data_IF_775938825556
#
_entry.id   IF_775938825556
#
_cell.length_a   1.000
_cell.length_b   1.000
_cell.length_c   1.000
_cell.angle_alpha   90.00
_cell.angle_beta   90.00
_cell.angle_gamma   90.00
#
_symmetry.space_group_name_H-M   'P 1'
#
loop_
_entity.id
_entity.type
_entity.pdbx_description
1 polymer ?
#
# COMPACT_ATOMS: atom_id res chain seq x y z
N UNK A 1 4.52 7.94 -12.44
CA UNK A 1 3.28 8.44 -11.56
C UNK A 1 3.09 8.29 -10.04
N UNK A 2 1.94 9.69 -9.74
CA UNK A 2 2.05 9.83 -8.35
C UNK A 2 0.22 9.19 -8.03
N UNK A 3 0.38 8.89 -6.39
CA UNK A 3 -1.08 8.67 -6.20
C UNK A 3 -0.91 9.33 -4.79
N UNK A 4 -1.69 10.21 -4.64
CA UNK A 4 -2.10 11.18 -4.08
C UNK A 4 -3.36 10.80 -2.57
N UNK A 5 -2.44 10.71 -1.52
CA UNK A 5 -3.88 10.45 -0.31
C UNK A 5 -4.37 11.67 0.34
N UNK A 6 -5.91 11.04 0.58
CA UNK A 6 -6.84 11.89 0.94
C UNK A 6 -6.88 12.43 2.41
N UNK A 7 -5.80 10.90 3.26
CA UNK A 7 -5.76 11.28 4.95
C UNK A 7 -4.60 11.68 5.37
N UNK A 8 -4.33 11.78 6.75
CA UNK A 8 -3.69 11.31 7.48
C UNK A 8 -2.20 9.87 7.02
N UNK A 9 -3.51 8.62 6.92
CA UNK A 9 -2.87 7.39 6.98
C UNK A 9 -3.04 6.47 6.00
N UNK A 10 -1.81 6.52 5.36
CA UNK A 10 -2.02 5.45 4.05
C UNK A 10 -2.62 4.16 4.48
N UNK A 11 -2.67 3.64 5.97
CA UNK A 11 -3.73 3.03 6.22
C UNK A 11 -5.35 2.72 6.42
N UNK A 12 -5.80 4.31 6.02
CA UNK A 12 -7.14 4.85 5.62
C UNK A 12 -7.31 5.72 4.93
N UNK A 13 -6.98 5.34 3.43
CA UNK A 13 -7.02 6.55 2.50
C UNK A 13 -7.80 6.48 1.73
N UNK A 14 -7.72 6.93 0.53
CA UNK A 14 -8.21 7.35 -0.91
C UNK A 14 -6.86 7.35 -1.39
N UNK A 15 -6.33 6.74 -2.84
CA UNK A 15 -5.44 7.24 -3.57
C UNK A 15 -5.89 7.69 -5.13
N UNK A 16 -5.49 8.82 -5.05
CA UNK A 16 -6.11 9.43 -6.27
C UNK A 16 -5.03 9.98 -7.79
N UNK A 17 -4.81 9.97 -8.65
CA UNK A 17 -3.67 9.73 -9.67
C UNK A 17 -3.73 11.57 -10.13
N UNK A 18 -2.59 11.97 -10.45
CA UNK A 18 -2.39 13.34 -11.15
C UNK A 18 -3.84 14.42 -11.51
N UNK A 19 -4.39 13.71 -11.78
CA UNK A 19 -5.98 14.16 -12.31
C UNK A 19 -7.04 13.98 -11.22
N UNK A 20 -6.93 13.66 -10.44
CA UNK A 20 -7.65 13.70 -9.20
C UNK A 20 -8.63 12.78 -9.40
N UNK A 21 -8.36 11.39 -10.45
CA UNK A 21 -9.36 10.72 -10.00
C UNK A 21 -8.88 9.55 -8.92
N UNK A 22 -10.04 8.44 -8.43
CA UNK A 22 -9.65 7.73 -7.49
C UNK A 22 -9.43 5.91 -8.36
N UNK A 23 -7.89 6.04 -8.08
CA UNK A 23 -7.45 4.64 -8.19
C UNK A 23 -7.53 3.61 -7.06
N UNK A 24 -7.06 3.66 -5.97
CA UNK A 24 -7.86 2.75 -4.91
C UNK A 24 -8.27 3.48 -3.96
N UNK A 25 -8.32 2.62 -3.22
CA UNK A 25 -8.98 2.80 -1.31
C UNK A 25 -8.32 1.23 -0.59
N UNK A 26 -7.75 2.37 0.90
CA UNK A 26 -6.94 1.66 1.62
C UNK A 26 -7.93 1.51 3.18
N UNK A 27 -8.93 0.70 3.37
CA UNK A 27 -9.71 0.49 4.62
C UNK A 27 -8.77 -0.19 5.76
N UNK A 28 -8.79 0.73 6.92
CA UNK A 28 -8.10 -0.22 8.04
C UNK A 28 -8.77 -0.06 9.42
N UNK A 29 -9.83 -0.75 9.57
CA UNK A 29 -11.02 -0.21 10.87
C UNK A 29 -10.36 -0.44 11.84
N UNK A 30 -10.74 0.73 13.06
CA UNK A 30 -9.87 0.56 14.45
C UNK A 30 -10.48 -0.73 14.92
N UNK A 31 -9.32 -1.65 15.49
CA UNK A 31 -10.08 -3.06 15.69
C UNK A 31 -9.53 -3.81 17.11
N UNK A 32 -9.75 -3.89 18.57
CA UNK A 32 -9.58 -4.55 19.37
C UNK A 32 -8.63 -6.08 18.96
N UNK A 33 -7.56 -6.40 18.95
CA UNK A 33 -6.56 -7.99 18.50
C UNK A 33 -6.45 -7.41 16.61
N UNK A 34 -6.72 -8.66 15.88
CA UNK A 34 -6.35 -8.42 14.58
C UNK A 34 -6.86 -7.65 13.75
N UNK A 35 -5.75 -6.42 13.16
CA UNK A 35 -6.22 -5.43 12.11
C UNK A 35 -6.43 -5.95 10.88
N UNK A 36 -7.12 -5.81 10.06
CA UNK A 36 -7.26 -5.93 8.69
C UNK A 36 -7.03 -4.94 8.12
N UNK A 37 -6.24 -4.77 6.80
CA UNK A 37 -6.40 -3.54 5.98
C UNK A 37 -6.70 -4.20 4.47
N UNK A 38 -8.25 -3.61 4.11
CA UNK A 38 -8.87 -3.84 2.93
C UNK A 38 -8.32 -3.01 1.67
N UNK A 39 -7.91 -3.47 0.73
CA UNK A 39 -7.50 -2.59 -0.55
C UNK A 39 -8.17 -2.85 -1.55
N UNK A 40 -8.93 -1.96 -2.64
CA UNK A 40 -9.70 -1.91 -3.39
C UNK A 40 -9.33 -1.01 -3.99
N UNK A 41 -9.73 -1.50 -5.89
CA UNK A 41 -9.28 -0.66 -7.04
C UNK A 41 -10.36 -0.16 -7.67
N UNK A 42 -10.50 1.19 -8.72
CA UNK A 42 -11.64 1.56 -9.24
C UNK A 42 -11.77 0.24 -10.35
N UNK A 43 -12.60 0.12 -10.64
CA UNK A 43 -13.59 -0.81 -11.53
C UNK A 43 -13.91 0.16 -13.04
N UNK A 44 -13.71 0.12 -14.02
CA UNK A 44 -14.45 0.59 -15.40
C UNK A 44 -16.26 0.33 -15.04
N UNK A 45 -16.95 1.40 -15.51
CA UNK A 45 -18.32 1.29 -15.47
C UNK A 45 -18.88 -0.50 -15.81
N UNK A 46 -18.22 -0.84 -17.58
CA UNK A 46 -18.61 -1.31 -18.44
C UNK A 46 -18.33 -2.84 -18.46
N UNK A 47 -18.01 -2.93 -17.03
CA UNK A 47 -17.67 -4.60 -16.94
C UNK A 47 -19.48 -5.12 -15.81
N UNK A 48 -20.23 -5.93 -16.87
CA UNK A 48 -21.62 -6.31 -16.29
C UNK A 48 -21.24 -6.74 -14.96
N UNK A 49 -22.36 -6.70 -13.98
CA UNK A 49 -22.80 -7.65 -12.46
C UNK A 49 -22.98 -9.17 -13.31
N UNK A 50 -22.40 -10.03 -12.38
CA UNK A 50 -23.18 -11.07 -12.26
C UNK A 50 -23.94 -10.51 -10.85
N UNK A 51 -25.52 -10.99 -11.48
CA UNK A 51 -26.50 -10.88 -10.99
C UNK A 51 -26.61 -11.11 -9.13
N UNK A 52 -26.62 -10.44 -8.38
CA UNK A 52 -27.09 -10.32 -7.13
C UNK A 52 -28.46 -9.36 -6.74
N UNK A 53 -29.32 -10.22 -6.43
CA UNK A 53 -30.73 -9.03 -6.72
C UNK A 53 -30.91 -8.31 -5.46
N UNK A 54 -31.14 -6.94 -6.05
CA UNK A 54 -32.29 -5.87 -5.36
C UNK A 54 -32.19 -4.56 -5.55
N UNK A 55 -32.89 -3.95 -6.23
CA UNK A 55 -33.58 -2.43 -6.24
C UNK A 55 -32.95 -1.44 -5.32
N UNK A 56 -31.83 -0.80 -6.04
CA UNK A 56 -32.40 1.07 -5.85
C UNK A 56 -31.05 1.64 -6.83
N UNK A 57 -32.14 2.29 -8.06
CA UNK A 57 -31.72 2.87 -9.19
C UNK A 57 -32.10 4.23 -8.81
N UNK A 58 -31.26 4.93 -8.18
CA UNK A 58 -31.32 5.97 -7.59
C UNK A 58 -29.82 6.17 -6.53
N UNK A 59 -28.91 6.65 -7.13
CA UNK A 59 -27.63 6.92 -6.36
C UNK A 59 -26.01 6.60 -6.96
N UNK A 60 -25.68 5.84 -7.65
CA UNK A 60 -24.64 5.38 -8.62
C UNK A 60 -23.71 6.20 -9.26
N UNK A 61 -22.88 6.98 -9.06
CA UNK A 61 -21.94 7.74 -9.77
C UNK A 61 -20.78 7.55 -8.56
N UNK A 62 -20.81 6.54 -7.38
CA UNK A 62 -19.54 6.39 -6.95
C UNK A 62 -19.28 4.88 -7.46
N UNK A 63 -17.65 5.65 -7.74
CA UNK A 63 -16.97 4.22 -8.08
C UNK A 63 -16.82 3.36 -7.73
N UNK A 64 -17.11 2.19 -8.66
CA UNK A 64 -17.53 0.53 -8.29
C UNK A 64 -16.12 0.45 -8.09
N UNK A 65 -15.98 0.14 -6.64
CA UNK A 65 -14.51 -0.32 -6.51
C UNK A 65 -14.46 -2.01 -6.44
N UNK A 66 -13.54 -2.69 -6.46
CA UNK A 66 -13.22 -4.07 -6.90
C UNK A 66 -12.34 -4.52 -5.69
N UNK A 67 -12.36 -5.53 -5.03
CA UNK A 67 -11.73 -6.43 -4.07
C UNK A 67 -10.15 -6.59 -4.31
N UNK A 68 -9.34 -5.97 -4.50
CA UNK A 68 -7.33 -5.87 -4.75
C UNK A 68 -7.33 -7.02 -3.83
N UNK A 69 -6.90 -6.88 -2.37
CA UNK A 69 -6.02 -7.20 -1.30
C UNK A 69 -6.50 -7.38 -0.05
N UNK A 70 -6.22 -8.02 1.13
CA UNK A 70 -6.02 -7.84 1.92
C UNK A 70 -5.04 -8.22 2.83
N UNK A 71 -4.53 -7.23 4.17
CA UNK A 71 -4.01 -7.62 4.84
C UNK A 71 -3.84 -7.74 6.56
N UNK A 72 -3.72 -8.82 7.05
CA UNK A 72 -4.47 -8.98 8.02
C UNK A 72 -3.57 -9.40 9.07
N UNK A 73 -2.92 -7.97 9.94
CA UNK A 73 -1.92 -7.58 10.95
C UNK A 73 -1.82 -8.45 12.50
N UNK A 74 -1.65 -9.45 12.33
CA UNK A 74 -1.54 -10.16 13.63
C UNK A 74 -0.78 -9.43 14.48
N UNK A 75 -0.94 -9.10 15.78
CA UNK A 75 0.05 -9.03 16.64
C UNK A 75 1.02 -9.84 17.28
N UNK A 76 0.48 -11.07 17.31
CA UNK A 76 1.24 -12.47 17.86
C UNK A 76 0.62 -13.12 16.47
N UNK A 77 2.35 -13.65 16.12
CA UNK A 77 2.38 -14.39 14.84
C UNK A 77 3.05 -13.58 14.04
N UNK A 78 2.72 -14.37 12.48
CA UNK A 78 2.81 -13.84 11.36
C UNK A 78 1.43 -12.97 10.64
N UNK A 79 1.63 -11.93 10.24
CA UNK A 79 0.55 -11.27 9.57
C UNK A 79 0.48 -12.09 8.37
N UNK A 80 -1.17 -12.64 7.62
CA UNK A 80 -1.37 -13.21 6.42
C UNK A 80 -1.64 -11.51 5.11
N UNK A 81 -1.26 -12.02 4.22
CA UNK A 81 -1.34 -11.59 3.02
C UNK A 81 -2.18 -12.70 1.94
N UNK A 82 -3.72 -11.19 1.41
CA UNK A 82 -4.27 -12.39 0.86
C UNK A 82 -4.10 -11.31 -0.79
N UNK A 83 -3.81 -11.81 -1.73
CA UNK A 83 -3.20 -10.93 -2.97
C UNK A 83 -3.60 -11.63 -4.21
N UNK A 84 -3.65 -11.23 -5.33
CA UNK A 84 -3.50 -12.52 -6.38
C UNK A 84 -4.43 -13.37 -6.25
N UNK A 85 -5.54 -13.43 -5.60
CA UNK A 85 -5.82 -15.08 -5.39
C UNK A 85 -5.37 -16.17 -4.61
N UNK A 86 -3.82 -15.43 -3.65
CA UNK A 86 -3.38 -16.65 -3.13
C UNK A 86 -3.41 -16.17 -1.57
N UNK A 87 -3.19 -16.69 -0.54
CA UNK A 87 -3.02 -16.95 0.95
C UNK A 87 -1.72 -16.86 1.46
N UNK A 88 -0.94 -16.26 1.81
CA UNK A 88 0.62 -16.13 2.03
C UNK A 88 0.32 -15.75 3.68
N UNK A 89 1.58 -15.86 4.19
CA UNK A 89 2.08 -15.21 5.18
C UNK A 89 3.09 -14.53 4.59
N UNK A 90 3.02 -13.27 5.67
CA UNK A 90 3.84 -12.61 5.46
C UNK A 90 5.59 -12.88 5.85
N UNK A 91 5.43 -13.72 6.24
CA UNK A 91 7.11 -14.44 6.80
C UNK A 91 7.45 -15.30 5.65
N UNK A 92 6.98 -15.73 4.78
CA UNK A 92 7.12 -16.47 3.58
C UNK A 92 7.35 -15.73 2.47
N UNK A 93 6.46 -14.37 2.39
CA UNK A 93 6.39 -13.64 1.04
C UNK A 93 7.38 -12.60 1.32
N UNK A 94 8.17 -12.60 2.87
CA UNK A 94 9.06 -11.17 2.79
C UNK A 94 10.20 -12.07 3.80
N UNK A 95 11.14 -11.80 3.05
CA UNK A 95 12.60 -12.04 3.73
C UNK A 95 13.07 -11.04 4.70
N UNK A 96 13.51 -11.10 5.36
CA UNK A 96 13.76 -9.64 6.03
C UNK A 96 15.95 -9.70 6.32
N UNK A 97 16.12 -8.39 6.12
CA UNK A 97 17.27 -8.45 5.35
C UNK A 97 17.73 -6.68 5.83
N UNK A 98 19.17 -6.47 6.05
CA UNK A 98 19.72 -5.32 6.63
C UNK A 98 18.61 -4.88 7.84
N UNK A 99 19.12 -3.53 8.30
CA UNK A 99 18.62 -3.01 9.77
C UNK A 99 18.12 -1.43 9.17
N UNK A 100 16.95 -0.86 9.22
CA UNK A 100 16.43 0.43 9.31
C UNK A 100 16.27 0.87 10.31
N UNK A 101 15.42 2.40 10.95
CA UNK A 101 15.36 2.92 12.06
C UNK A 101 14.28 2.37 12.90
N UNK A 102 13.34 1.51 11.91
CA UNK A 102 12.22 0.88 12.50
C UNK A 102 12.16 -1.02 12.74
N UNK A 103 13.84 -1.14 12.56
CA UNK A 103 14.17 -2.85 12.49
C UNK A 103 14.59 -3.14 10.82
N UNK A 104 14.68 -4.25 10.53
CA UNK A 104 15.21 -5.04 9.82
C UNK A 104 13.98 -5.04 8.40
N UNK A 105 14.71 -4.36 6.77
CA UNK A 105 13.94 -4.14 5.86
C UNK A 105 12.92 -5.59 5.58
N UNK A 106 12.27 -5.59 4.50
CA UNK A 106 11.38 -6.31 3.74
C UNK A 106 11.82 -6.19 2.67
N UNK A 107 12.76 -7.68 2.09
CA UNK A 107 12.40 -8.28 0.67
C UNK A 107 11.27 -9.27 0.38
N UNK A 108 11.31 -8.83 -0.79
CA UNK A 108 10.03 -9.54 -1.90
C UNK A 108 10.43 -10.19 -3.23
N UNK A 109 10.23 -10.83 -3.68
CA UNK A 109 10.24 -11.05 -5.17
C UNK A 109 8.67 -11.07 -6.06
N UNK A 110 8.63 -9.72 -6.63
CA UNK A 110 7.80 -9.70 -7.55
C UNK A 110 6.74 -10.82 -8.68
N UNK A 111 5.92 -10.66 -9.32
CA UNK A 111 5.54 -11.57 -10.46
C UNK A 111 6.40 -10.98 -11.71
N UNK A 112 6.96 -10.35 -11.80
CA UNK A 112 8.22 -9.93 -13.12
C UNK A 112 9.31 -10.87 -12.46
N UNK A 113 9.14 -11.47 -11.28
CA UNK A 113 10.82 -12.28 -11.02
C UNK A 113 11.33 -11.74 -10.33
N UNK A 114 11.68 -10.86 -10.56
CA UNK A 114 13.19 -9.61 -9.66
C UNK A 114 12.44 -9.26 -8.35
N UNK A 115 13.96 -9.02 -7.49
CA UNK A 115 13.20 -9.07 -5.82
C UNK A 115 13.73 -7.61 -5.46
N UNK A 116 12.55 -7.07 -4.80
CA UNK A 116 12.48 -5.57 -4.31
C UNK A 116 12.66 -5.56 -2.95
N UNK A 117 13.07 -4.75 -2.60
CA UNK A 117 13.75 -4.63 -0.85
C UNK A 117 12.99 -2.49 -0.61
N UNK A 118 12.04 -3.14 0.59
CA UNK A 118 11.42 -1.85 1.10
C UNK A 118 12.20 -1.33 2.58
N UNK A 119 13.06 0.09 2.24
CA UNK A 119 13.69 0.15 3.25
C UNK A 119 12.78 0.57 4.14
N UNK A 120 12.80 0.37 5.67
CA UNK A 120 12.39 0.95 6.55
C UNK A 120 12.88 2.00 7.38
N UNK A 121 12.79 3.37 6.60
CA UNK A 121 13.30 4.62 6.88
C UNK A 121 12.54 5.42 8.22
N UNK A 122 13.60 6.15 8.80
CA UNK A 122 12.63 7.16 9.84
C UNK A 122 11.18 7.92 9.72
N UNK A 123 11.02 8.28 8.57
CA UNK A 123 10.19 9.19 7.99
C UNK A 123 9.24 8.60 7.41
N UNK A 124 9.62 7.87 6.24
CA UNK A 124 8.49 7.35 4.99
C UNK A 124 9.81 5.93 4.48
N UNK A 125 8.54 4.85 3.73
CA UNK A 125 9.26 4.04 3.61
C UNK A 125 9.82 3.89 2.13
N UNK A 126 10.72 3.57 1.30
CA UNK A 126 10.91 3.24 -0.02
C UNK A 126 11.55 1.74 -0.20
N UNK A 127 11.44 1.59 -1.53
CA UNK A 127 11.35 0.41 -2.27
C UNK A 127 12.61 0.75 -3.79
N UNK A 128 13.20 -0.19 -3.17
CA UNK A 128 14.20 -0.69 -4.15
C UNK A 128 14.17 -1.54 -4.78
N UNK A 129 15.22 -1.51 -6.32
CA UNK A 129 15.46 -3.07 -6.77
C UNK A 129 16.47 -3.40 -6.14
N UNK A 130 16.43 -4.76 -5.26
CA UNK A 130 17.15 -5.67 -4.53
C UNK A 130 18.22 -6.26 -5.61
N UNK A 131 19.11 -5.46 -6.44
CA UNK A 131 20.55 -6.05 -6.59
C UNK A 131 21.83 -4.60 -6.24
N UNK A 132 22.36 -4.70 -7.67
CA UNK A 132 23.82 -3.75 -6.95
C UNK A 132 23.17 -2.13 -7.29
N UNK A 133 22.19 -2.36 -8.45
CA UNK A 133 22.34 -0.66 -8.91
C UNK A 133 21.22 0.25 -7.77
N UNK A 134 20.46 -0.94 -6.74
CA UNK A 134 19.69 -0.07 -5.77
C UNK A 134 18.53 0.83 -6.39
N UNK A 135 18.26 0.88 -7.63
CA UNK A 135 17.32 1.81 -8.59
C UNK A 135 16.32 1.88 -7.80
N UNK A 136 15.90 3.43 -7.44
CA UNK A 136 14.31 3.44 -6.57
C UNK A 136 13.23 3.09 -7.59
N UNK A 137 11.92 2.53 -6.85
CA UNK A 137 11.20 1.94 -7.46
C UNK A 137 10.18 3.01 -7.50
N UNK A 138 9.92 3.17 -6.26
CA UNK A 138 8.84 3.62 -5.42
C UNK A 138 9.41 4.65 -3.87
N UNK A 139 8.60 5.74 -3.84
CA UNK A 139 8.89 6.40 -2.46
C UNK A 139 7.65 7.30 -2.36
N UNK A 140 7.39 6.87 -0.84
CA UNK A 140 6.56 7.73 0.11
C UNK A 140 6.58 9.03 0.56
N UNK A 141 6.04 9.99 0.16
CA UNK A 141 6.30 11.46 0.96
C UNK A 141 5.46 11.83 1.75
N UNK A 142 5.67 12.12 2.91
CA UNK A 142 4.99 13.03 3.44
C UNK A 142 4.70 14.47 3.68
N UNK A 143 3.56 14.39 4.01
CA UNK A 143 2.94 16.11 3.85
C UNK A 143 4.07 16.89 4.25
N UNK A 144 4.61 17.95 3.63
CA UNK A 144 5.34 19.09 3.90
C UNK A 144 4.77 20.41 3.76
N UNK A 145 4.39 21.40 4.55
CA UNK A 145 3.68 22.50 4.27
C UNK A 145 4.68 23.47 3.71
N UNK A 146 5.60 23.15 4.02
CA UNK A 146 6.99 24.36 2.70
C UNK A 146 7.41 25.19 3.89
N UNK A 147 7.28 24.86 5.08
CA UNK A 147 8.03 25.53 6.16
C UNK A 147 9.85 25.44 5.93
N UNK A 148 9.91 23.80 5.40
CA UNK A 148 11.46 24.16 4.71
C UNK A 148 11.51 23.05 3.26
N UNK A 149 11.46 23.77 2.69
CA UNK A 149 11.58 23.71 0.94
C UNK A 149 10.36 23.09 1.25
N UNK A 150 9.82 22.97 -0.99
CA UNK A 150 8.70 23.03 -1.17
C UNK A 150 7.78 22.48 -0.82
N UNK A 151 6.85 23.06 -0.12
CA UNK A 151 5.21 22.38 -0.29
C UNK A 151 5.07 20.75 -1.07
N UNK A 152 5.11 19.80 -0.55
CA UNK A 152 4.27 18.48 -1.31
C UNK A 152 3.38 17.76 -0.56
N UNK A 153 2.29 17.68 -1.03
CA UNK A 153 1.31 16.84 -0.72
C UNK A 153 1.65 15.47 0.12
N UNK A 154 0.89 15.03 0.26
CA UNK A 154 1.19 13.18 1.15
C UNK A 154 1.14 12.32 -0.40
N UNK A 155 1.94 11.15 -0.88
CA UNK A 155 2.04 10.70 -2.27
C UNK A 155 3.01 9.26 -1.66
N UNK A 156 2.23 8.57 -2.84
CA UNK A 156 3.13 7.25 -2.78
C UNK A 156 3.52 7.20 -4.72
N UNK A 157 5.03 7.84 -4.83
CA UNK A 157 5.69 8.26 -6.08
C UNK A 157 5.91 6.67 -6.50
N UNK A 158 5.74 6.47 -7.23
CA UNK A 158 6.05 5.45 -8.57
C UNK A 158 6.73 5.56 -9.23
N UNK A 159 8.74 5.00 -9.48
CA UNK A 159 9.06 5.70 -10.88
C UNK A 159 8.65 4.78 -11.95
N UNK A 160 9.17 5.25 -13.10
CA UNK A 160 8.95 4.53 -14.12
C UNK A 160 9.36 2.91 -14.22
N UNK A 161 10.39 2.80 -13.28
CA UNK A 161 10.65 1.14 -13.32
C UNK A 161 9.92 0.58 -11.99
N UNK A 162 8.44 0.89 -11.80
CA UNK A 162 7.65 -0.03 -11.16
C UNK A 162 6.41 0.16 -11.11
N UNK A 163 6.07 1.19 -12.73
CA UNK A 163 4.78 1.53 -12.80
C UNK A 163 4.20 -0.10 -13.83
N UNK A 164 4.91 -1.11 -14.04
CA UNK A 164 4.46 -2.53 -14.58
C UNK A 164 3.72 -3.04 -12.99
N UNK A 165 4.08 -2.78 -11.95
CA UNK A 165 3.62 -3.94 -10.80
C UNK A 165 3.28 -2.97 -9.25
N UNK A 166 2.11 -1.57 -10.03
CA UNK A 166 1.73 -0.53 -9.21
C UNK A 166 0.88 -1.36 -7.97
N UNK A 167 -0.17 -2.77 -8.72
CA UNK A 167 -1.16 -2.94 -7.11
C UNK A 167 -0.02 -4.18 -6.33
N UNK A 168 0.53 -4.48 -6.86
CA UNK A 168 2.13 -5.25 -5.55
C UNK A 168 2.98 -3.89 -5.37
N UNK A 169 3.27 -2.99 -5.74
CA UNK A 169 3.59 -1.89 -4.67
C UNK A 169 2.42 -1.39 -4.20
N UNK A 170 1.85 -0.93 -4.02
CA UNK A 170 0.59 -0.36 -3.08
C UNK A 170 0.59 -1.54 -2.12
N UNK A 171 0.20 -2.69 -2.51
CA UNK A 171 0.01 -3.94 -1.43
C UNK A 171 1.05 -4.06 -0.18
N UNK A 172 2.21 -3.72 -0.79
CA UNK A 172 3.49 -4.57 0.05
C UNK A 172 3.66 -2.82 0.31
N UNK A 173 3.52 -1.53 0.38
CA UNK A 173 3.25 -0.76 0.78
C UNK A 173 2.45 -0.47 2.08
N UNK A 174 1.22 -0.87 2.01
CA UNK A 174 0.26 -1.19 3.19
C UNK A 174 0.20 -1.83 4.38
N UNK A 175 1.36 -3.11 3.85
CA UNK A 175 1.78 -4.06 5.49
C UNK A 175 2.93 -2.95 5.48
N UNK A 176 3.81 -2.74 4.73
CA UNK A 176 5.24 -2.03 5.25
C UNK A 176 4.99 -0.72 6.42
N UNK A 177 4.43 -0.15 5.57
CA UNK A 177 4.09 1.31 6.60
C UNK A 177 2.91 1.02 7.72
N UNK A 178 2.46 -0.18 8.13
CA UNK A 178 1.61 -0.60 9.03
C UNK A 178 2.69 -1.10 10.27
N UNK A 179 3.76 -1.85 9.65
CA UNK A 179 4.68 -2.32 10.38
C UNK A 179 5.79 -0.84 11.07
N UNK A 180 6.24 -0.21 9.96
CA UNK A 180 6.28 0.90 10.42
C UNK A 180 6.08 1.99 11.45
N UNK A 181 4.75 2.47 11.15
CA UNK A 181 3.85 2.97 12.44
C UNK A 181 3.49 1.94 14.18
N UNK A 182 3.00 0.75 13.53
CA UNK A 182 3.60 0.23 15.30
C UNK A 182 4.51 0.35 15.22
N UNK A 183 6.05 0.20 15.07
CA UNK A 183 7.02 0.32 15.66
C UNK A 183 7.47 1.75 16.30
N UNK A 184 7.22 2.68 15.58
CA UNK A 184 7.25 4.31 15.68
C UNK A 184 6.33 4.71 16.81
N UNK A 185 5.12 4.40 16.77
CA UNK A 185 4.67 4.29 17.98
C UNK A 185 4.66 3.49 19.84
N UNK A 186 5.44 2.18 19.46
CA UNK A 186 5.51 1.26 20.38
C UNK A 186 7.56 2.02 20.91
N UNK A 187 8.28 2.74 20.11
CA UNK A 187 9.67 3.63 20.44
C UNK A 187 8.84 4.87 21.25
N UNK A 188 7.43 5.22 21.59
CA UNK A 188 7.34 6.35 21.86
C UNK A 188 6.61 6.10 23.48
#
# INVERSE_FOLDING_TARGET
MHLYLSTPSPLNATFTNEDGQVMYKVDTPMAVGTRTSTISCVVPNDIPQQQSDSSAAEESMKDRFAHLAQVEHNVVGSSVLRFGGKEILTKEYFRKEGWGAYGRHRVFTASDGREYKWLLQTFTPKLIVNDESKGVVAKFHRRNLGIIGKPRPRSLEIFPAGEHMVQEILVTFVYVEKIRKDRENAAR
#
